data_IF_072828459310
#
_entry.id   IF_072828459310
#
_cell.length_a   1.000
_cell.length_b   1.000
_cell.length_c   1.000
_cell.angle_alpha   90.00
_cell.angle_beta   90.00
_cell.angle_gamma   90.00
#
_symmetry.space_group_name_H-M   'P 1'
#
loop_
_entity.id
_entity.type
_entity.pdbx_description
1 polymer ?
#
# COMPACT_ATOMS: atom_id res chain seq x y z
N UNK A 1 -3.84 29.33 -32.75
CA UNK A 1 -3.99 28.38 -31.74
C UNK A 1 -2.82 27.30 -31.64
N UNK A 2 -1.40 27.88 -31.03
CA UNK A 2 -0.36 27.63 -31.38
C UNK A 2 -0.49 26.37 -29.95
N UNK A 3 -0.09 24.89 -30.47
CA UNK A 3 -0.42 23.56 -30.12
C UNK A 3 0.82 23.01 -29.18
N UNK A 4 1.96 23.72 -29.28
CA UNK A 4 3.39 23.29 -29.34
C UNK A 4 4.14 24.69 -28.19
N UNK A 5 3.23 25.04 -27.36
CA UNK A 5 3.96 26.06 -26.02
C UNK A 5 4.57 24.87 -25.27
N UNK A 6 5.85 24.42 -25.30
CA UNK A 6 6.56 23.60 -24.68
C UNK A 6 7.13 24.47 -23.53
N UNK A 7 6.21 24.80 -22.28
CA UNK A 7 6.67 25.12 -21.21
C UNK A 7 7.29 24.34 -20.26
N UNK A 8 8.44 23.90 -20.46
CA UNK A 8 8.63 22.49 -19.66
C UNK A 8 9.33 23.72 -18.36
N UNK A 9 8.11 24.64 -17.78
CA UNK A 9 8.79 24.49 -16.41
C UNK A 9 8.57 23.73 -15.17
N UNK A 10 9.88 23.13 -14.36
CA UNK A 10 9.61 22.01 -13.42
C UNK A 10 8.65 22.72 -12.50
N UNK A 11 8.18 22.15 -11.40
CA UNK A 11 7.26 21.26 -11.73
C UNK A 11 6.44 20.83 -13.09
N UNK A 12 6.30 19.59 -13.45
CA UNK A 12 4.55 19.26 -14.59
C UNK A 12 3.68 19.50 -13.90
N UNK A 13 2.74 20.09 -13.87
CA UNK A 13 1.52 20.40 -13.08
C UNK A 13 0.39 20.16 -14.29
N UNK A 14 0.77 20.50 -15.81
CA UNK A 14 -0.16 20.00 -16.56
C UNK A 14 -1.33 17.95 -16.42
N UNK A 15 -2.16 17.91 -15.72
CA UNK A 15 -2.61 16.83 -16.01
C UNK A 15 -2.42 15.35 -16.85
N UNK A 16 -2.66 16.16 -17.77
CA UNK A 16 -2.58 15.24 -19.36
C UNK A 16 -0.65 14.68 -19.72
N UNK A 17 0.38 15.87 -19.22
CA UNK A 17 1.82 15.36 -19.62
C UNK A 17 2.18 14.44 -18.45
N UNK A 18 1.62 15.01 -16.94
CA UNK A 18 2.04 14.03 -15.79
C UNK A 18 1.41 12.58 -15.99
N UNK A 19 0.46 12.65 -16.50
CA UNK A 19 -0.34 11.07 -17.20
C UNK A 19 0.57 10.43 -18.22
N UNK A 20 1.12 11.00 -19.53
CA UNK A 20 1.72 10.52 -20.26
C UNK A 20 3.22 10.19 -19.03
N UNK A 21 3.58 11.06 -18.80
CA UNK A 21 4.97 11.05 -18.17
C UNK A 21 4.82 9.81 -17.59
N UNK A 22 3.99 9.52 -16.11
CA UNK A 22 3.37 8.20 -15.75
C UNK A 22 3.33 6.67 -16.68
N UNK A 23 2.51 7.04 -17.65
CA UNK A 23 2.82 5.97 -18.85
C UNK A 23 3.87 5.48 -19.32
N UNK A 24 4.82 6.51 -19.79
CA UNK A 24 6.56 6.48 -19.81
C UNK A 24 7.06 5.77 -19.03
N UNK A 25 6.96 5.73 -17.74
CA UNK A 25 7.81 5.53 -16.13
C UNK A 25 7.04 4.04 -16.59
N UNK A 26 5.79 3.42 -16.40
CA UNK A 26 5.47 2.37 -16.18
C UNK A 26 5.93 1.34 -16.88
N UNK A 27 5.88 1.91 -18.52
CA UNK A 27 6.08 1.07 -19.77
C UNK A 27 7.65 0.78 -19.49
N UNK A 28 8.64 2.02 -19.13
CA UNK A 28 10.33 1.91 -19.98
C UNK A 28 10.99 1.56 -18.51
N UNK A 29 10.39 1.94 -17.34
CA UNK A 29 11.65 1.83 -16.06
C UNK A 29 11.80 0.41 -15.79
N UNK A 30 10.52 -0.72 -15.77
CA UNK A 30 10.80 -2.23 -15.49
C UNK A 30 11.22 -3.11 -16.49
N UNK A 31 11.30 -2.15 -17.88
CA UNK A 31 12.03 -2.86 -19.54
C UNK A 31 13.83 -2.32 -18.88
N UNK A 32 14.35 -1.46 -18.37
CA UNK A 32 15.39 -1.04 -18.23
C UNK A 32 15.55 -1.54 -17.05
N UNK A 33 14.94 -1.39 -15.69
CA UNK A 33 15.60 -2.06 -14.62
C UNK A 33 15.72 -3.82 -14.69
N UNK A 34 15.17 -4.69 -15.24
CA UNK A 34 14.77 -5.60 -15.54
C UNK A 34 15.78 -6.54 -16.56
N UNK A 35 16.65 -5.36 -17.33
CA UNK A 35 18.00 -5.71 -17.70
C UNK A 35 19.19 -5.71 -16.40
N UNK A 36 18.65 -5.33 -14.94
CA UNK A 36 19.71 -4.83 -14.09
C UNK A 36 19.41 -5.92 -13.11
N UNK A 37 18.36 -6.94 -13.71
CA UNK A 37 17.79 -8.27 -12.94
C UNK A 37 17.13 -7.38 -11.02
N UNK A 38 16.83 -6.11 -11.56
CA UNK A 38 16.07 -5.62 -10.35
C UNK A 38 14.64 -6.30 -10.59
N UNK A 39 13.61 -6.54 -9.77
CA UNK A 39 12.35 -6.96 -10.11
C UNK A 39 11.43 -5.67 -10.45
N UNK A 40 10.60 -5.71 -11.09
CA UNK A 40 9.81 -4.37 -11.88
C UNK A 40 9.01 -3.71 -10.66
N UNK A 41 8.70 -4.29 -9.41
CA UNK A 41 8.27 -3.31 -8.59
C UNK A 41 9.37 -2.46 -7.55
N UNK A 42 10.06 -2.71 -7.74
CA UNK A 42 11.18 -2.31 -7.03
C UNK A 42 11.77 -0.53 -8.32
N UNK A 43 11.71 -1.56 -9.18
CA UNK A 43 11.84 0.00 -10.49
C UNK A 43 11.47 0.69 -10.91
N UNK A 44 9.94 0.75 -10.68
CA UNK A 44 8.72 1.45 -10.64
C UNK A 44 9.15 2.65 -9.07
N UNK A 45 9.65 1.76 -8.43
CA UNK A 45 9.34 2.50 -6.66
C UNK A 45 10.83 3.75 -7.15
N UNK A 46 12.10 3.17 -7.29
CA UNK A 46 12.85 3.92 -7.45
C UNK A 46 12.98 5.16 -8.63
N UNK A 47 11.88 4.95 -10.07
CA UNK A 47 11.82 5.55 -11.19
C UNK A 47 10.52 6.94 -10.03
N UNK A 48 9.74 6.74 -9.35
CA UNK A 48 8.52 7.45 -8.57
C UNK A 48 9.46 8.41 -7.37
N UNK A 49 10.96 7.85 -7.38
CA UNK A 49 11.84 8.78 -5.66
C UNK A 49 12.51 9.34 -6.64
N UNK A 50 13.34 9.05 -8.09
CA UNK A 50 13.98 9.97 -8.69
C UNK A 50 13.46 11.23 -9.22
N UNK A 51 11.72 10.70 -9.49
CA UNK A 51 11.03 11.77 -10.22
C UNK A 51 10.48 12.73 -9.54
N UNK A 52 9.79 12.12 -8.38
CA UNK A 52 9.48 13.04 -7.27
C UNK A 52 9.89 14.32 -6.66
N UNK A 53 9.09 14.55 -5.57
CA UNK A 53 9.47 15.86 -4.97
C UNK A 53 11.05 16.35 -4.40
N UNK A 54 11.08 14.90 -3.69
CA UNK A 54 12.52 14.79 -3.50
C UNK A 54 14.27 14.22 -4.23
N UNK A 55 13.66 14.06 -5.59
CA UNK A 55 14.11 13.67 -6.69
C UNK A 55 14.85 14.72 -7.38
N UNK A 56 14.54 14.46 -8.38
CA UNK A 56 14.62 15.71 -9.98
C UNK A 56 13.70 16.66 -9.88
N UNK A 57 12.53 16.56 -9.28
CA UNK A 57 11.25 17.71 -8.69
C UNK A 57 11.03 17.73 -10.31
N UNK A 58 10.28 16.46 -11.14
CA UNK A 58 9.83 16.63 -12.19
C UNK A 58 8.33 16.67 -12.23
N UNK A 59 7.82 16.04 -11.12
CA UNK A 59 5.99 15.79 -10.82
C UNK A 59 6.06 16.16 -8.91
N UNK A 60 5.02 16.59 -9.00
CA UNK A 60 4.95 17.06 -7.55
C UNK A 60 3.65 15.96 -7.09
N UNK A 61 3.09 15.80 -6.40
CA UNK A 61 2.39 15.03 -5.30
C UNK A 61 0.70 15.67 -5.51
N UNK A 62 0.18 15.53 -6.59
CA UNK A 62 -0.99 16.31 -6.89
C UNK A 62 -2.65 15.15 -6.64
N UNK A 63 -3.46 15.60 -6.42
CA UNK A 63 -4.46 14.83 -5.64
C UNK A 63 -5.18 13.62 -7.30
N UNK A 64 -4.71 14.36 -8.32
CA UNK A 64 -5.06 13.17 -9.55
C UNK A 64 -3.80 12.05 -9.36
N UNK A 65 -2.69 12.35 -9.05
CA UNK A 65 -1.81 11.45 -8.98
C UNK A 65 -2.09 10.43 -7.57
N UNK A 66 -2.26 10.90 -6.67
CA UNK A 66 -2.98 10.14 -5.32
C UNK A 66 -4.31 9.42 -6.01
N UNK A 67 -5.20 9.67 -6.63
CA UNK A 67 -6.52 8.82 -6.93
C UNK A 67 -6.11 7.75 -7.72
N UNK A 68 -5.03 7.76 -8.63
CA UNK A 68 -4.75 6.97 -9.50
C UNK A 68 -4.14 5.99 -8.97
N UNK A 69 -3.35 6.21 -7.72
CA UNK A 69 -2.78 5.33 -6.47
C UNK A 69 -3.41 4.34 -5.99
N UNK A 70 -4.78 5.06 -5.63
CA UNK A 70 -5.92 4.44 -4.52
C UNK A 70 -6.57 3.64 -5.84
N UNK A 71 -6.91 3.83 -6.75
CA UNK A 71 -7.46 2.96 -7.58
C UNK A 71 -7.09 1.97 -8.34
N UNK A 72 -5.20 2.01 -8.15
CA UNK A 72 -4.62 0.58 -8.59
C UNK A 72 -4.80 0.12 -7.19
N UNK A 73 -4.52 0.30 -6.16
CA UNK A 73 -4.72 -0.34 -5.28
C UNK A 73 -6.07 -1.40 -4.60
N UNK A 74 -7.31 -0.78 -5.24
CA UNK A 74 -8.38 -1.30 -4.98
C UNK A 74 -8.72 -2.20 -5.88
N UNK A 75 -8.27 -1.71 -7.35
CA UNK A 75 -8.08 -2.82 -8.45
C UNK A 75 -7.38 -4.11 -7.73
N UNK A 76 -6.04 -3.76 -7.07
CA UNK A 76 -5.34 -5.35 -6.91
C UNK A 76 -6.25 -5.92 -6.18
N UNK A 77 -6.80 -5.50 -4.82
CA UNK A 77 -8.07 -6.12 -3.80
C UNK A 77 -8.72 -6.81 -4.53
N UNK A 78 -9.40 -6.01 -5.63
CA UNK A 78 -10.32 -6.38 -6.41
C UNK A 78 -10.63 -7.56 -7.03
N UNK A 79 -9.51 -7.84 -7.99
CA UNK A 79 -8.49 -8.90 -8.47
C UNK A 79 -8.62 -10.35 -7.75
N UNK A 80 -7.77 -10.21 -6.46
CA UNK A 80 -7.45 -11.00 -5.22
C UNK A 80 -8.49 -11.36 -4.67
N UNK A 81 -9.70 -10.84 -4.36
CA UNK A 81 -10.78 -11.04 -4.37
C UNK A 81 -11.85 -11.84 -5.25
N UNK A 82 -11.74 -11.71 -6.27
CA UNK A 82 -11.91 -12.45 -7.33
C UNK A 82 -11.70 -13.53 -7.54
N UNK A 83 -9.91 -13.84 -7.49
CA UNK A 83 -9.69 -15.18 -7.41
C UNK A 83 -9.00 -15.71 -6.50
N UNK A 84 -9.32 -15.53 -5.75
CA UNK A 84 -9.71 -16.43 -4.19
C UNK A 84 -10.90 -17.77 -3.97
N UNK A 85 -10.17 -18.41 -3.79
CA UNK A 85 -11.26 -19.80 -3.66
C UNK A 85 -12.09 -19.40 -2.48
N UNK A 86 -12.69 -19.16 -2.35
CA UNK A 86 -13.98 -19.05 -1.31
C UNK A 86 -14.03 -20.36 -0.46
N UNK A 87 -14.37 -21.26 -1.03
CA UNK A 87 -14.43 -22.92 -0.60
C UNK A 87 -13.55 -23.10 0.01
N UNK A 88 -12.01 -23.17 -0.26
CA UNK A 88 -10.97 -23.52 0.29
C UNK A 88 -10.71 -22.09 1.22
N UNK A 89 -10.90 -20.88 1.69
CA UNK A 89 -10.96 -19.81 2.72
C UNK A 89 -11.81 -20.41 3.83
N UNK A 90 -12.99 -20.66 3.24
CA UNK A 90 -13.81 -21.16 4.32
C UNK A 90 -13.38 -21.96 5.54
N UNK A 91 -12.73 -23.04 4.63
CA UNK A 91 -12.52 -24.27 5.01
C UNK A 91 -11.07 -24.16 6.36
N UNK A 92 -10.09 -23.27 5.13
CA UNK A 92 -8.89 -22.91 6.42
C UNK A 92 -9.10 -21.12 7.40
N UNK A 93 -10.42 -20.59 6.96
CA UNK A 93 -10.70 -19.47 7.87
C UNK A 93 -10.01 -19.52 9.01
N UNK A 94 -9.45 -20.31 10.11
CA UNK A 94 -8.79 -20.09 11.77
C UNK A 94 -7.78 -20.03 10.75
N UNK A 95 -7.14 -20.64 10.04
CA UNK A 95 -5.28 -20.89 9.59
C UNK A 95 -5.09 -19.29 9.08
N UNK A 96 -6.09 -18.67 8.32
CA UNK A 96 -5.71 -17.48 8.08
C UNK A 96 -5.91 -16.61 9.14
N UNK A 97 -6.83 -16.43 10.19
CA UNK A 97 -6.91 -15.42 11.36
C UNK A 97 -5.59 -15.64 12.21
N UNK A 98 -5.26 -16.69 12.73
CA UNK A 98 -4.23 -17.27 13.07
C UNK A 98 -2.61 -16.68 12.77
N UNK A 99 -2.79 -17.02 11.23
CA UNK A 99 -1.70 -16.26 10.69
C UNK A 99 -1.52 -14.83 10.17
N UNK A 100 -3.24 -14.24 10.11
CA UNK A 100 -3.07 -12.38 10.29
C UNK A 100 -2.68 -12.05 12.00
N UNK A 101 -3.16 -12.57 12.95
CA UNK A 101 -2.76 -12.48 13.84
C UNK A 101 -1.34 -12.41 14.31
N UNK A 102 -1.00 -13.44 13.69
CA UNK A 102 0.61 -13.68 14.32
C UNK A 102 1.86 -12.58 13.08
N UNK A 103 1.20 -12.74 12.14
CA UNK A 103 2.13 -11.67 11.38
C UNK A 103 1.71 -10.22 11.51
N UNK A 104 0.75 -9.89 12.35
CA UNK A 104 0.56 -8.71 12.47
C UNK A 104 1.18 -8.16 14.03
N UNK A 105 1.00 -9.17 15.63
CA UNK A 105 1.29 -8.89 16.56
C UNK A 105 2.78 -8.77 16.79
N UNK A 106 3.60 -9.56 15.91
CA UNK A 106 4.72 -9.93 16.14
C UNK A 106 5.69 -9.01 15.67
N UNK A 107 5.37 -8.24 14.41
CA UNK A 107 6.01 -6.71 14.12
C UNK A 107 5.70 -5.75 15.05
N UNK A 108 3.86 -5.81 15.17
CA UNK A 108 3.82 -4.97 16.14
C UNK A 108 4.46 -4.63 17.62
N UNK A 109 4.67 -5.70 18.05
CA UNK A 109 4.73 -5.86 19.29
C UNK A 109 6.56 -4.85 18.96
N UNK A 110 7.54 -5.48 18.46
CA UNK A 110 9.07 -4.93 18.20
C UNK A 110 8.79 -3.89 17.04
N UNK A 111 7.88 -3.50 16.64
CA UNK A 111 7.73 -1.70 16.19
C UNK A 111 7.65 -1.03 17.07
N UNK A 112 6.55 -1.20 18.27
CA UNK A 112 6.45 -0.79 19.67
C UNK A 112 7.65 -0.50 19.96
N UNK A 113 8.62 -1.67 20.74
CA UNK A 113 9.56 -1.56 21.17
C UNK A 113 10.55 -0.66 20.46
N UNK A 114 11.22 -1.14 19.61
CA UNK A 114 12.22 -0.32 18.82
C UNK A 114 11.89 1.16 18.16
N UNK A 115 10.59 1.71 18.09
CA UNK A 115 10.15 3.00 18.54
C UNK A 115 10.32 3.77 19.84
N UNK A 116 9.96 2.93 20.65
CA UNK A 116 10.27 3.55 22.08
C UNK A 116 11.69 3.69 22.73
N UNK A 117 12.43 2.34 22.34
CA UNK A 117 13.93 2.25 23.20
C UNK A 117 14.79 3.25 22.01
N UNK A 118 14.92 3.06 21.03
CA UNK A 118 15.38 3.59 19.57
C UNK A 118 15.19 4.89 19.49
N UNK A 119 13.83 5.16 18.72
CA UNK A 119 13.52 6.34 18.71
C UNK A 119 13.13 7.70 19.32
N UNK A 120 12.81 6.93 20.74
CA UNK A 120 12.51 8.04 21.98
C UNK A 120 11.05 8.83 21.66
N UNK A 121 10.37 7.49 21.04
CA UNK A 121 8.76 8.17 20.60
C UNK A 121 8.13 7.96 21.23
N UNK A 122 7.06 8.79 22.10
CA UNK A 122 5.70 8.60 22.59
C UNK A 122 5.19 7.47 22.42
N UNK A 123 4.44 6.19 23.52
CA UNK A 123 3.60 5.71 23.29
C UNK A 123 2.79 5.65 21.67
N UNK A 124 1.19 6.30 21.79
CA UNK A 124 0.50 6.49 20.80
C UNK A 124 1.14 6.32 19.32
N UNK A 125 2.50 7.35 19.26
CA UNK A 125 3.10 7.47 18.09
C UNK A 125 3.48 6.10 17.75
N UNK A 126 4.65 5.43 18.55
CA UNK A 126 4.95 4.60 18.72
C UNK A 126 4.59 2.87 18.38
N UNK A 127 3.04 3.13 18.55
CA UNK A 127 1.68 2.26 18.37
C UNK A 127 0.90 2.33 17.08
N UNK A 128 1.32 3.78 16.09
CA UNK A 128 1.02 4.10 15.21
C UNK A 128 2.32 3.78 13.95
N UNK A 129 3.39 3.98 14.61
CA UNK A 129 3.97 3.76 13.11
C UNK A 129 4.39 2.04 13.65
N UNK A 130 4.25 1.52 14.53
CA UNK A 130 4.28 -0.22 14.30
C UNK A 130 2.89 -0.80 13.68
N UNK A 131 2.34 0.00 13.53
CA UNK A 131 0.89 -0.28 13.19
C UNK A 131 1.10 -0.57 11.38
N UNK A 132 2.02 0.72 10.83
CA UNK A 132 2.68 0.45 9.46
C UNK A 132 3.83 -0.88 8.81
N UNK A 133 4.33 -1.08 10.02
CA UNK A 133 5.34 -2.60 10.21
C UNK A 133 4.71 -3.54 10.06
N UNK A 134 3.21 -3.54 10.61
CA UNK A 134 2.72 -4.74 10.78
C UNK A 134 1.54 -4.96 9.54
N UNK A 135 1.38 -3.96 9.26
CA UNK A 135 0.43 -4.10 7.72
C UNK A 135 1.21 -4.68 6.39
N UNK A 136 0.96 -5.78 5.98
CA UNK A 136 1.33 -5.96 4.79
C UNK A 136 0.03 -5.70 3.30
N UNK A 137 0.69 -5.12 2.78
CA UNK A 137 -0.08 -5.20 1.26
C UNK A 137 0.00 -6.27 0.23
N UNK A 138 -0.58 -6.55 -0.33
CA UNK A 138 -0.93 -7.72 -1.77
C UNK A 138 0.45 -7.41 -2.52
N UNK A 139 1.28 -7.12 -2.48
CA UNK A 139 2.27 -6.29 -3.38
C UNK A 139 2.94 -7.71 -4.14
N UNK A 140 3.26 -8.89 -3.64
CA UNK A 140 3.21 -10.05 -4.03
C UNK A 140 2.31 -11.10 -4.95
N UNK A 141 1.32 -10.29 -4.98
CA UNK A 141 -0.09 -11.11 -5.62
C UNK A 141 -0.14 -10.59 -7.24
N UNK A 142 0.24 -9.73 -7.83
CA UNK A 142 0.78 -9.89 -9.33
C UNK A 142 1.57 -10.71 -9.58
N UNK A 143 2.60 -11.10 -8.92
CA UNK A 143 3.80 -11.74 -9.11
C UNK A 143 3.21 -13.65 -9.16
N UNK A 144 2.31 -13.91 -7.56
CA UNK A 144 1.79 -14.64 -7.94
C UNK A 144 0.88 -15.36 -8.91
N UNK A 145 0.27 -14.76 -9.59
CA UNK A 145 -1.07 -14.92 -10.23
C UNK A 145 -0.52 -15.03 -11.51
N UNK A 146 0.58 -14.18 -11.87
CA UNK A 146 1.27 -14.13 -13.39
C UNK A 146 1.91 -15.91 -13.17
N UNK A 147 2.38 -16.74 -11.99
CA UNK A 147 2.54 -17.88 -12.13
C UNK A 147 1.71 -18.69 -12.16
N UNK A 148 0.27 -18.19 -12.59
CA UNK A 148 -1.06 -19.00 -12.14
C UNK A 148 -1.27 -20.13 -10.56
N UNK A 149 -0.22 -19.52 -9.52
CA UNK A 149 -0.16 -19.61 -8.52
C UNK A 149 -1.51 -19.26 -7.34
N UNK A 150 -2.22 -18.70 -7.87
CA UNK A 150 -3.03 -18.19 -6.99
C UNK A 150 -4.30 -18.94 -6.22
N UNK A 151 -4.31 -19.88 -6.70
CA UNK A 151 -5.53 -21.12 -6.18
C UNK A 151 -4.56 -22.18 -5.00
N UNK A 152 -3.52 -21.57 -4.85
CA UNK A 152 -2.65 -22.58 -4.03
C UNK A 152 -3.36 -22.26 -2.21
N UNK A 153 -3.80 -22.99 -1.47
CA UNK A 153 -3.88 -22.58 -0.15
C UNK A 153 -3.00 -21.79 0.30
N UNK A 154 -1.80 -21.87 0.61
CA UNK A 154 -0.99 -21.04 1.24
C UNK A 154 -1.04 -19.80 0.55
N UNK A 155 -1.79 -19.73 -0.21
CA UNK A 155 -1.73 -17.91 -1.03
C UNK A 155 -3.18 -17.89 -0.61
N UNK A 156 -4.28 -18.57 -0.48
CA UNK A 156 -5.49 -18.06 0.32
C UNK A 156 -5.28 -17.93 1.45
N UNK A 157 -4.95 -18.65 1.99
CA UNK A 157 -4.51 -18.38 4.48
C UNK A 157 -3.90 -16.88 4.29
N UNK A 158 -2.69 -16.54 2.94
CA UNK A 158 -1.73 -15.38 3.20
C UNK A 158 -2.90 -14.13 2.60
N UNK A 159 -3.81 -14.39 1.69
CA UNK A 159 -4.34 -13.16 1.15
C UNK A 159 -5.55 -12.97 2.55
N UNK A 160 -6.18 -14.12 3.52
CA UNK A 160 -7.01 -13.77 4.17
C UNK A 160 -5.96 -13.42 5.43
N UNK A 161 -5.28 -13.27 5.58
CA UNK A 161 -4.37 -13.12 6.65
C UNK A 161 -3.94 -11.72 6.51
N UNK A 162 -3.76 -11.36 5.45
CA UNK A 162 -3.51 -9.82 4.90
C UNK A 162 -4.70 -8.81 5.16
N UNK A 163 -6.27 -9.27 4.83
CA UNK A 163 -7.36 -8.86 5.18
C UNK A 163 -7.51 -8.56 6.43
N UNK A 164 -7.15 -9.44 7.62
CA UNK A 164 -6.61 -9.08 8.74
C UNK A 164 -5.90 -7.92 9.24
N UNK A 165 -4.72 -8.65 8.58
CA UNK A 165 -3.74 -7.40 8.67
C UNK A 165 -4.15 -5.73 8.99
N UNK A 166 -4.61 -5.39 7.48
CA UNK A 166 -4.41 -4.34 6.68
C UNK A 166 -5.89 -3.72 7.71
N UNK A 167 -7.16 -4.89 7.91
CA UNK A 167 -8.08 -4.24 8.79
C UNK A 167 -7.93 -3.78 10.07
N UNK A 168 -6.75 -4.17 11.06
CA UNK A 168 -6.54 -4.03 12.35
C UNK A 168 -5.38 -2.77 11.98
N UNK A 169 -4.79 -2.51 11.36
CA UNK A 169 -4.00 -1.40 11.08
C UNK A 169 -5.01 0.10 10.54
N UNK A 170 -5.98 -0.22 10.00
CA UNK A 170 -7.20 0.85 9.66
C UNK A 170 -7.79 1.20 11.07
N UNK A 171 -8.46 0.10 11.68
CA UNK A 171 -8.93 0.51 13.05
C UNK A 171 -7.81 1.20 14.41
N UNK A 172 -6.45 0.73 14.13
CA UNK A 172 -5.56 1.27 14.78
C UNK A 172 -5.71 2.75 14.11
N UNK A 173 -5.10 3.26 13.36
CA UNK A 173 -5.27 4.57 12.55
C UNK A 173 -6.29 5.31 12.83
N UNK A 174 -7.40 5.02 12.61
CA UNK A 174 -9.12 5.60 12.27
C UNK A 174 -8.75 5.85 14.28
N UNK A 175 -8.52 5.16 15.16
CA UNK A 175 -8.49 5.45 16.94
C UNK A 175 -7.78 6.99 16.71
N UNK A 176 -6.83 5.86 16.65
CA UNK A 176 -5.15 7.35 17.07
C UNK A 176 -5.75 8.80 16.36
N UNK A 177 -5.64 8.67 15.06
CA UNK A 177 -6.32 9.75 14.35
C UNK A 177 -7.73 10.59 14.79
N UNK A 178 -8.62 10.00 15.20
CA UNK A 178 -9.69 10.36 15.97
C UNK A 178 -9.32 11.12 17.26
N UNK A 179 -8.37 10.20 17.65
CA UNK A 179 -7.91 10.57 19.66
C UNK A 179 -7.23 11.84 19.05
N UNK A 180 -6.44 12.86 17.98
CA UNK A 180 -6.23 13.60 17.61
C UNK A 180 -6.18 14.93 17.32
N UNK A 181 -7.76 14.11 16.95
CA UNK A 181 -8.64 15.19 15.83
C UNK A 181 -9.50 15.65 17.01
N UNK A 182 -9.72 15.32 17.99
CA UNK A 182 -10.56 15.43 19.39
C UNK A 182 -12.11 14.81 18.70
N UNK A 183 -12.37 14.06 17.87
CA UNK A 183 -13.26 13.37 17.37
C UNK A 183 -13.81 12.06 17.69
N UNK A 184 -13.26 11.28 18.92
CA UNK A 184 -13.72 10.55 19.60
C UNK A 184 -15.13 10.60 20.24
N UNK A 185 -16.24 10.60 19.53
CA UNK A 185 -17.51 10.27 19.74
C UNK A 185 -17.95 9.28 19.67
N UNK A 186 -18.95 8.95 20.56
CA UNK A 186 -20.10 7.94 20.56
C UNK A 186 -20.28 7.22 19.19
N UNK A 187 -20.79 8.38 18.75
CA UNK A 187 -21.00 8.17 17.15
C UNK A 187 -19.63 7.43 15.75
N UNK A 188 -19.02 7.28 16.82
CA UNK A 188 -17.24 7.26 15.84
C UNK A 188 -17.02 6.02 15.94
N UNK A 189 -17.61 5.59 16.84
CA UNK A 189 -17.34 3.66 17.37
C UNK A 189 -18.36 3.74 16.53
N UNK A 190 -19.65 3.51 16.29
CA UNK A 190 -20.52 2.99 15.49
C UNK A 190 -20.56 2.94 13.64
N UNK A 191 -19.33 3.68 13.18
CA UNK A 191 -19.25 4.17 11.74
C UNK A 191 -17.80 3.66 12.39
N UNK A 192 -17.15 3.06 13.37
CA UNK A 192 -16.17 1.86 12.89
C UNK A 192 -16.46 0.78 12.68
N UNK A 193 -17.24 0.52 13.19
CA UNK A 193 -18.13 -1.33 13.54
C UNK A 193 -19.08 -1.55 12.15
N UNK A 194 -19.29 -0.27 11.51
CA UNK A 194 -20.75 -0.65 10.45
C UNK A 194 -20.09 -0.76 8.99
#
# INVERSE_FOLDING_TARGET
MNLFEFNLALPITDPTWVFFLVLIIILFAPMILGRLHIPHIIGMILAGVLIGEHGFHVLDRDSSFELFGKVGLYYIMFLAGLEMDMEDFKKNRMKSVVFGLLTFLIPMALGIWSSMSMLGYGFLTAVLLASMYASHTLIAYPIISRYGLSRLRSVNITIGGTAITVTLALIILAVIGGMFKGTVDGLFWVFLVA
#
